data_IF_361754391597
#
_entry.id   IF_361754391597
#
_cell.length_a   1.000
_cell.length_b   1.000
_cell.length_c   1.000
_cell.angle_alpha   90.00
_cell.angle_beta   90.00
_cell.angle_gamma   90.00
#
_symmetry.space_group_name_H-M   'P 1'
#
loop_
_entity.id
_entity.type
_entity.pdbx_description
1 polymer ?
#
# COMPACT_ATOMS: atom_id res chain seq x y z
N UNK A 1 -5.28 4.68 -11.49
CA UNK A 1 -5.41 3.62 -12.04
C UNK A 1 -6.85 3.11 -11.88
N UNK A 2 -6.98 2.53 -13.82
CA UNK A 2 -8.20 2.24 -14.40
C UNK A 2 -8.01 0.76 -14.64
N UNK A 3 -9.55 -0.28 -14.14
CA UNK A 3 -8.72 -1.45 -15.05
C UNK A 3 -10.07 -1.74 -15.50
N UNK A 4 -10.03 -3.15 -16.48
CA UNK A 4 -11.07 -3.15 -17.56
C UNK A 4 -11.20 -4.98 -17.67
N UNK A 5 -12.12 -5.10 -17.58
CA UNK A 5 -12.42 -6.64 -17.60
C UNK A 5 -13.03 -6.55 -18.87
N UNK A 6 -12.35 -8.21 -19.30
CA UNK A 6 -13.32 -8.55 -20.74
C UNK A 6 -14.45 -9.87 -20.39
N UNK A 7 -15.91 -9.24 -20.12
CA UNK A 7 -17.42 -9.84 -19.88
C UNK A 7 -17.30 -11.08 -20.34
N UNK A 8 -16.49 -11.65 -21.73
CA UNK A 8 -16.87 -13.10 -22.15
C UNK A 8 -16.52 -14.16 -20.90
N UNK A 9 -16.03 -14.23 -20.04
CA UNK A 9 -15.26 -15.44 -18.78
C UNK A 9 -16.31 -15.54 -17.97
N UNK A 10 -17.67 -15.13 -18.01
CA UNK A 10 -19.06 -15.39 -16.90
C UNK A 10 -19.47 -16.86 -17.76
N UNK A 11 -19.43 -17.25 -18.98
CA UNK A 11 -20.09 -18.02 -19.71
C UNK A 11 -19.32 -19.18 -19.79
N UNK A 12 -19.63 -20.24 -19.26
CA UNK A 12 -18.73 -21.63 -19.51
C UNK A 12 -17.74 -21.60 -19.75
N UNK A 13 -16.95 -22.31 -19.17
CA UNK A 13 -15.48 -23.05 -19.83
C UNK A 13 -16.08 -24.61 -20.57
N UNK A 14 -15.68 -24.61 -22.09
CA UNK A 14 -16.00 -25.37 -22.81
C UNK A 14 -14.86 -25.76 -23.89
N UNK A 15 -14.01 -26.66 -24.06
CA UNK A 15 -13.01 -27.20 -24.50
C UNK A 15 -12.70 -26.76 -26.33
N UNK A 16 -13.94 -26.19 -26.71
CA UNK A 16 -13.89 -25.74 -27.98
C UNK A 16 -13.49 -24.58 -27.94
N UNK A 17 -13.36 -23.58 -26.69
CA UNK A 17 -12.60 -22.44 -26.68
C UNK A 17 -11.48 -22.11 -26.29
N UNK A 18 -10.80 -23.29 -25.74
CA UNK A 18 -9.34 -23.62 -26.01
C UNK A 18 -8.70 -23.38 -27.39
N UNK A 19 -8.90 -24.24 -28.20
CA UNK A 19 -8.98 -24.30 -29.56
C UNK A 19 -8.89 -23.47 -30.63
N UNK A 20 -10.12 -22.49 -30.14
CA UNK A 20 -10.00 -21.14 -31.25
C UNK A 20 -9.21 -20.05 -30.89
N UNK A 21 -8.37 -20.46 -29.53
CA UNK A 21 -7.49 -19.24 -28.94
C UNK A 21 -6.13 -19.35 -30.05
N UNK A 22 -5.64 -20.56 -30.40
CA UNK A 22 -4.65 -20.47 -31.06
C UNK A 22 -4.22 -20.35 -32.35
N UNK A 23 -5.68 -19.44 -32.83
CA UNK A 23 -5.74 -19.59 -34.14
C UNK A 23 -5.55 -17.99 -34.40
N UNK A 24 -5.70 -16.93 -33.35
CA UNK A 24 -5.52 -15.42 -33.75
C UNK A 24 -4.38 -15.10 -33.20
N UNK A 25 -3.50 -14.16 -33.39
CA UNK A 25 -2.61 -13.54 -32.47
C UNK A 25 -3.55 -12.35 -32.07
N UNK A 26 -3.95 -12.55 -31.44
CA UNK A 26 -5.08 -11.70 -30.48
C UNK A 26 -4.08 -10.66 -29.49
N UNK A 27 -4.69 -9.95 -29.87
CA UNK A 27 -4.05 -8.62 -28.93
C UNK A 27 -4.53 -8.47 -28.26
N UNK A 28 -5.96 -9.31 -27.84
CA UNK A 28 -6.98 -9.42 -26.23
C UNK A 28 -6.28 -9.94 -25.04
N UNK A 29 -6.57 -9.03 -24.11
CA UNK A 29 -6.04 -9.87 -23.09
C UNK A 29 -7.23 -9.71 -22.12
N UNK A 30 -7.28 -10.48 -21.07
CA UNK A 30 -8.34 -10.80 -20.30
C UNK A 30 -8.96 -9.09 -18.90
N UNK A 31 -7.38 -8.91 -18.96
CA UNK A 31 -7.56 -7.66 -17.90
C UNK A 31 -6.34 -6.96 -18.41
N UNK A 32 -6.39 -5.33 -18.96
CA UNK A 32 -5.91 -4.14 -20.00
C UNK A 32 -5.56 -3.43 -18.27
N UNK A 33 -4.53 -2.56 -17.97
CA UNK A 33 -4.49 -1.94 -16.76
C UNK A 33 -3.80 -0.95 -16.96
N UNK A 34 -4.29 0.42 -16.54
CA UNK A 34 -3.68 1.52 -16.87
C UNK A 34 -2.90 2.53 -15.53
N UNK A 35 -1.44 2.76 -15.63
CA UNK A 35 -0.53 2.92 -14.45
C UNK A 35 0.05 1.97 -13.99
N UNK A 36 1.35 2.27 -13.76
CA UNK A 36 2.55 1.65 -13.77
C UNK A 36 3.20 1.64 -11.96
N UNK A 37 1.93 2.06 -11.39
CA UNK A 37 2.35 2.25 -9.70
C UNK A 37 2.21 1.05 -8.85
N UNK A 38 1.91 0.86 -7.53
CA UNK A 38 2.26 0.20 -6.49
C UNK A 38 0.82 -0.86 -6.74
N UNK A 39 -0.16 -0.08 -7.08
CA UNK A 39 -1.72 -1.24 -6.97
C UNK A 39 -1.71 -1.33 -8.82
N UNK A 40 -1.53 -0.95 -9.60
CA UNK A 40 -1.85 -1.95 -11.39
C UNK A 40 -0.45 -2.64 -11.66
N UNK A 41 0.78 -2.38 -11.20
CA UNK A 41 1.96 -3.74 -11.03
C UNK A 41 1.44 -5.06 -9.53
N UNK A 42 0.96 -4.53 -8.32
CA UNK A 42 0.10 -5.52 -7.86
C UNK A 42 -0.76 -6.28 -8.19
N UNK A 43 -1.89 -5.59 -8.53
CA UNK A 43 -3.09 -6.37 -9.77
C UNK A 43 -2.64 -7.17 -10.83
N UNK A 44 -1.18 -6.57 -11.80
CA UNK A 44 -0.78 -7.29 -12.66
C UNK A 44 -0.31 -8.60 -12.21
N UNK A 45 0.21 -8.60 -11.17
CA UNK A 45 1.19 -9.83 -10.91
C UNK A 45 0.08 -10.45 -10.52
N UNK A 46 -0.99 -10.12 -9.35
CA UNK A 46 -2.01 -11.29 -9.19
C UNK A 46 -2.56 -11.98 -9.79
N UNK A 47 -3.13 -10.94 -10.96
CA UNK A 47 -3.81 -11.17 -12.12
C UNK A 47 -3.42 -12.67 -13.08
N UNK A 48 -2.10 -12.44 -13.56
CA UNK A 48 -1.20 -13.21 -14.28
C UNK A 48 -1.13 -14.60 -13.08
N UNK A 49 -0.56 -14.54 -12.20
CA UNK A 49 -0.58 -15.67 -11.02
C UNK A 49 -1.75 -16.29 -11.15
N UNK A 50 -2.80 -15.53 -11.71
CA UNK A 50 -4.38 -16.91 -11.54
C UNK A 50 -4.73 -17.36 -12.85
N UNK A 51 -3.63 -17.03 -14.08
CA UNK A 51 -3.68 -17.37 -15.24
C UNK A 51 -4.20 -16.52 -16.28
N UNK A 52 -4.83 -15.47 -15.65
CA UNK A 52 -5.09 -14.40 -16.70
C UNK A 52 -4.69 -13.84 -17.84
N UNK A 53 -4.41 -13.83 -18.86
CA UNK A 53 -3.52 -12.26 -19.94
C UNK A 53 -3.62 -11.33 -18.94
N UNK A 54 -2.88 -10.63 -19.11
CA UNK A 54 -2.56 -9.35 -18.50
C UNK A 54 -1.36 -7.72 -19.50
N UNK A 55 -2.52 -7.23 -19.60
CA UNK A 55 -1.64 -6.04 -20.05
C UNK A 55 -1.29 -4.59 -19.51
N UNK A 56 -0.35 -3.92 -18.92
CA UNK A 56 -0.43 -3.07 -18.40
C UNK A 56 0.68 -1.42 -19.04
N UNK A 57 -0.25 -0.55 -19.29
CA UNK A 57 0.32 0.59 -19.69
C UNK A 57 0.53 1.65 -18.78
N UNK A 58 1.69 2.52 -18.55
CA UNK A 58 2.58 3.24 -18.14
C UNK A 58 2.69 4.80 -18.97
N UNK A 59 2.31 5.64 -18.95
CA UNK A 59 2.50 6.82 -19.41
C UNK A 59 3.97 7.35 -19.53
N UNK A 60 4.64 7.22 -18.24
CA UNK A 60 6.02 7.46 -17.68
C UNK A 60 6.86 6.34 -17.43
N UNK A 61 7.39 6.33 -16.73
CA UNK A 61 8.30 5.28 -15.41
C UNK A 61 7.28 4.85 -14.62
N UNK A 62 7.99 3.59 -14.35
CA UNK A 62 7.38 2.58 -13.09
C UNK A 62 7.33 3.43 -12.11
N UNK A 63 6.26 3.94 -11.23
CA UNK A 63 6.35 4.47 -9.43
C UNK A 63 6.83 5.42 -9.79
N UNK A 64 6.52 6.19 -10.97
CA UNK A 64 7.10 7.81 -10.71
C UNK A 64 6.44 9.00 -10.39
N UNK A 65 5.07 8.28 -10.12
CA UNK A 65 4.17 9.47 -9.09
C UNK A 65 4.30 8.92 -7.51
N UNK A 66 2.72 8.91 -6.87
CA UNK A 66 2.62 8.79 -5.70
C UNK A 66 3.37 7.17 -5.02
N UNK A 67 3.75 6.26 -6.12
CA UNK A 67 4.45 4.92 -5.44
C UNK A 67 5.99 5.42 -5.12
N UNK A 68 6.59 6.17 -5.59
CA UNK A 68 7.99 6.62 -5.22
C UNK A 68 8.02 7.85 -4.19
N UNK A 69 6.82 8.38 -3.73
CA UNK A 69 6.78 9.81 -3.30
C UNK A 69 6.04 9.25 -1.56
N UNK A 70 6.19 8.06 -1.21
CA UNK A 70 5.83 7.63 -0.54
C UNK A 70 6.51 7.73 0.96
N UNK A 71 5.77 7.85 2.43
CA UNK A 71 6.69 7.67 3.75
C UNK A 71 7.91 6.48 3.41
N UNK A 72 7.96 5.76 2.76
CA UNK A 72 8.75 4.66 3.03
C UNK A 72 8.18 3.43 4.00
N UNK A 73 7.53 3.60 4.13
CA UNK A 73 6.88 2.64 5.26
C UNK A 73 5.67 1.59 5.25
N UNK A 74 5.88 0.30 5.75
CA UNK A 74 5.04 -0.51 5.73
C UNK A 74 4.68 0.09 7.28
N UNK A 75 3.44 0.39 7.47
CA UNK A 75 3.03 0.59 9.18
C UNK A 75 1.21 0.42 8.81
N UNK A 76 1.18 -0.03 10.61
CA UNK A 76 -0.26 -0.02 10.41
C UNK A 76 -1.30 0.96 10.43
N UNK A 77 -0.89 2.18 10.66
CA UNK A 77 -1.85 3.67 10.67
C UNK A 77 -1.92 3.67 11.67
N UNK A 78 -1.31 3.73 13.24
CA UNK A 78 -1.50 4.16 14.37
C UNK A 78 -2.26 5.66 14.91
N UNK A 79 -2.59 6.45 13.85
CA UNK A 79 -3.06 7.27 13.64
C UNK A 79 -4.90 7.24 13.60
N UNK A 80 -4.99 6.13 13.14
CA UNK A 80 -6.59 5.59 12.42
C UNK A 80 -7.13 5.03 13.51
N UNK A 81 -6.14 4.60 14.77
CA UNK A 81 -6.95 4.22 15.88
C UNK A 81 -8.06 5.56 16.68
N UNK A 82 -7.15 6.81 16.67
CA UNK A 82 -8.01 7.67 17.04
C UNK A 82 -9.45 7.92 16.53
N UNK A 83 -9.59 7.18 15.28
CA UNK A 83 -10.69 7.21 14.44
C UNK A 83 -11.68 5.72 15.11
N UNK A 84 -11.10 5.16 15.53
CA UNK A 84 -12.02 3.88 15.78
C UNK A 84 -11.68 2.99 14.58
N UNK A 85 -11.12 2.80 13.53
CA UNK A 85 -10.46 2.08 12.30
C UNK A 85 -9.92 1.05 12.67
N UNK A 86 -10.72 0.17 13.39
CA UNK A 86 -9.31 -1.06 14.17
C UNK A 86 -9.30 -2.05 13.15
N UNK A 87 -10.58 -2.40 12.68
CA UNK A 87 -10.23 -3.37 11.04
C UNK A 87 -8.60 -2.91 10.39
N UNK A 88 -9.47 -1.94 9.68
CA UNK A 88 -8.31 -1.22 8.81
C UNK A 88 -6.99 -1.85 9.64
N UNK A 89 -6.46 -1.01 10.76
CA UNK A 89 -5.39 -1.36 11.34
C UNK A 89 -4.85 -2.27 11.78
N UNK A 90 -5.99 -3.73 11.99
CA UNK A 90 -5.63 -4.60 11.97
C UNK A 90 -4.75 -6.04 11.14
N UNK A 91 -5.37 -5.38 10.04
CA UNK A 91 -5.55 -5.88 8.44
C UNK A 91 -4.43 -4.96 8.00
N UNK A 92 -3.95 -4.12 8.08
CA UNK A 92 -2.23 -2.99 7.97
C UNK A 92 -1.29 -4.18 8.68
N UNK A 93 -1.47 -4.43 10.01
CA UNK A 93 -0.39 -4.72 10.84
C UNK A 93 -0.01 -6.46 10.13
N UNK A 94 -1.12 -7.01 9.69
CA UNK A 94 -0.99 -8.62 9.56
C UNK A 94 0.22 -8.57 8.45
N UNK A 95 -0.67 -7.86 7.22
CA UNK A 95 -0.09 -7.15 5.81
C UNK A 95 1.44 -6.84 6.11
N UNK A 96 1.52 -6.21 7.04
CA UNK A 96 3.36 -5.78 7.20
C UNK A 96 4.02 -6.33 7.78
N UNK A 97 4.08 -7.85 8.73
CA UNK A 97 4.59 -8.95 9.40
C UNK A 97 4.79 -9.53 7.83
N UNK A 98 3.62 -10.12 7.07
CA UNK A 98 3.34 -10.64 5.91
C UNK A 98 4.40 -10.19 4.83
N UNK A 99 4.96 -9.13 4.61
CA UNK A 99 5.72 -8.45 3.51
C UNK A 99 7.11 -8.35 3.99
N UNK A 100 7.22 -7.86 5.20
CA UNK A 100 8.75 -7.61 5.93
C UNK A 100 9.57 -8.93 5.65
N UNK A 101 8.34 -10.57 5.99
CA UNK A 101 8.86 -12.19 5.61
C UNK A 101 9.42 -12.03 4.39
N UNK A 102 8.77 -11.52 3.28
CA UNK A 102 8.51 -12.03 2.21
C UNK A 102 9.87 -11.48 1.58
N UNK A 103 9.97 -10.21 1.61
CA UNK A 103 10.78 -9.06 0.99
C UNK A 103 11.77 -8.37 1.95
N UNK A 104 12.51 -9.93 2.90
CA UNK A 104 13.53 -8.77 3.91
C UNK A 104 14.76 -8.33 2.74
N UNK A 105 14.89 -8.38 1.65
CA UNK A 105 15.81 -7.99 0.90
C UNK A 105 15.32 -6.11 0.13
N UNK A 106 14.43 -5.96 0.58
CA UNK A 106 14.21 -4.26 0.56
C UNK A 106 13.24 -3.86 1.67
N UNK A 107 12.80 -4.48 2.57
CA UNK A 107 12.60 -4.17 3.67
C UNK A 107 13.18 -4.47 5.30
N UNK A 108 13.09 -3.94 6.19
CA UNK A 108 13.39 -4.09 7.37
C UNK A 108 12.74 -3.05 8.47
N UNK A 109 12.58 -3.55 9.37
CA UNK A 109 12.79 -3.30 11.34
C UNK A 109 12.76 -1.90 11.30
N UNK A 110 12.20 -1.05 11.58
CA UNK A 110 12.78 0.50 11.84
C UNK A 110 11.99 0.74 13.34
N UNK A 111 12.82 1.42 14.15
CA UNK A 111 12.51 2.02 15.47
C UNK A 111 11.86 3.26 15.76
N UNK A 112 10.47 3.58 15.69
CA UNK A 112 10.29 5.00 15.41
C UNK A 112 10.15 5.49 17.74
N UNK A 113 10.46 6.79 17.86
CA UNK A 113 10.89 7.34 18.76
C UNK A 113 9.28 8.86 18.75
N UNK A 114 8.19 8.26 19.82
CA UNK A 114 6.99 9.28 19.92
C UNK A 114 7.55 10.35 21.30
N UNK A 115 7.94 11.42 21.14
CA UNK A 115 8.28 12.28 21.79
C UNK A 115 6.73 12.28 22.86
N UNK A 116 6.84 12.80 23.79
CA UNK A 116 5.51 13.21 24.84
C UNK A 116 5.99 14.02 26.00
N UNK A 117 5.08 14.82 25.64
CA UNK A 117 5.09 15.86 26.35
C UNK A 117 3.37 16.20 27.15
N UNK A 118 3.28 16.47 28.20
CA UNK A 118 1.77 16.86 29.22
C UNK A 118 0.87 17.21 28.62
N UNK A 119 1.17 18.59 27.81
CA UNK A 119 0.59 19.55 26.82
C UNK A 119 -0.08 19.12 25.35
N UNK A 120 0.10 17.81 25.22
CA UNK A 120 -0.24 17.03 23.47
C UNK A 120 -1.52 17.03 24.13
N UNK A 121 -2.03 17.15 22.98
CA UNK A 121 -3.53 17.20 22.89
C UNK A 121 -3.96 16.50 21.58
N UNK A 122 -5.17 15.64 21.31
CA UNK A 122 -5.64 14.86 20.39
C UNK A 122 -6.50 15.92 19.36
N UNK A 123 -6.54 15.73 18.02
CA UNK A 123 -7.10 16.21 17.14
C UNK A 123 -8.60 16.48 18.15
N UNK A 124 -9.17 17.51 17.83
CA UNK A 124 -10.42 17.98 18.39
C UNK A 124 -11.69 17.03 17.59
N UNK A 125 -11.70 16.81 16.33
CA UNK A 125 -12.33 16.09 15.81
C UNK A 125 -12.51 14.68 16.06
N UNK A 126 -11.28 14.09 16.19
CA UNK A 126 -11.58 12.32 16.32
C UNK A 126 -12.67 11.67 17.25
N UNK A 127 -13.24 10.64 17.37
CA UNK A 127 -14.34 10.12 18.24
C UNK A 127 -14.08 9.63 19.88
N UNK A 128 -12.32 9.66 19.59
CA UNK A 128 -11.51 9.53 20.75
C UNK A 128 -11.43 10.45 21.52
N UNK A 129 -10.95 11.98 21.35
CA UNK A 129 -11.13 12.87 21.98
C UNK A 129 -12.55 13.82 22.04
N UNK A 130 -13.94 13.20 21.67
CA UNK A 130 -15.04 13.21 21.81
C UNK A 130 -15.28 12.53 23.14
N UNK A 131 -15.12 11.16 23.18
CA UNK A 131 -15.25 10.40 24.02
C UNK A 131 -14.33 10.42 25.37
N UNK A 132 -13.30 11.33 25.43
CA UNK A 132 -12.98 11.56 26.99
C UNK A 132 -13.24 12.86 27.17
N UNK A 133 -13.59 13.93 26.27
CA UNK A 133 -14.14 15.34 26.51
C UNK A 133 -15.66 14.85 27.40
N UNK A 134 -16.15 14.09 27.23
CA UNK A 134 -17.49 13.51 28.09
C UNK A 134 -16.99 12.93 29.78
N UNK A 135 -16.33 11.59 29.15
CA UNK A 135 -15.98 11.12 30.46
C UNK A 135 -15.02 11.89 31.15
N UNK A 136 -14.00 12.58 30.95
CA UNK A 136 -12.52 13.36 31.56
C UNK A 136 -12.76 14.70 31.26
N UNK A 137 -13.61 15.76 31.50
CA UNK A 137 -13.78 16.70 31.01
C UNK A 137 -12.58 17.97 31.52
N UNK A 138 -12.06 17.42 32.83
CA UNK A 138 -10.51 18.21 33.43
C UNK A 138 -9.48 17.82 32.66
N UNK A 139 -9.28 16.44 31.36
CA UNK A 139 -8.25 16.78 30.55
C UNK A 139 -8.17 17.63 29.94
N UNK A 140 -9.13 18.50 28.98
CA UNK A 140 -9.36 19.57 28.11
C UNK A 140 -8.46 19.24 26.80
N UNK A 141 -8.48 18.04 26.84
CA UNK A 141 -8.10 17.29 24.85
C UNK A 141 -6.96 16.92 25.14
N UNK A 142 -6.05 16.87 26.60
CA UNK A 142 -4.68 16.43 26.21
C UNK A 142 -4.93 15.01 26.13
N UNK A 143 -3.67 14.47 25.71
CA UNK A 143 -3.23 13.18 25.48
C UNK A 143 -2.31 12.60 27.01
N UNK A 144 -3.33 11.92 27.90
CA UNK A 144 -2.74 11.43 28.75
C UNK A 144 -1.60 10.12 28.49
N UNK A 145 -0.62 10.06 28.83
CA UNK A 145 0.53 9.08 28.76
C UNK A 145 -0.16 7.48 28.71
N UNK A 146 -1.08 7.00 29.71
CA UNK A 146 -1.36 5.72 29.58
C UNK A 146 -2.05 5.51 28.99
N UNK A 147 -2.95 6.38 27.92
CA UNK A 147 -4.11 6.10 26.79
C UNK A 147 -3.04 6.36 25.68
N UNK A 148 -1.82 6.91 25.60
CA UNK A 148 -1.06 6.62 24.63
C UNK A 148 -0.35 5.52 24.57
N UNK A 149 -0.01 4.91 26.16
CA UNK A 149 0.55 3.49 25.98
C UNK A 149 -0.46 2.23 25.57
N UNK A 150 -1.68 2.90 26.25
CA UNK A 150 -3.03 1.31 25.77
C UNK A 150 -3.03 1.27 24.12
N UNK A 151 -2.87 2.55 23.21
CA UNK A 151 -3.32 2.48 21.93
C UNK A 151 -1.76 2.01 21.54
N UNK A 152 -0.48 1.96 21.95
CA UNK A 152 0.92 1.63 21.48
C UNK A 152 0.34 0.09 21.94
N UNK A 153 -0.34 -0.55 23.21
CA UNK A 153 -0.19 -2.09 23.25
C UNK A 153 -1.72 -2.57 22.60
N UNK A 154 -2.50 -1.65 22.20
CA UNK A 154 -3.49 -2.39 21.17
C UNK A 154 -2.38 -2.46 19.60
N UNK A 155 -1.77 -1.73 19.27
CA UNK A 155 -1.23 -1.48 18.10
C UNK A 155 -0.10 -2.78 18.00
N UNK A 156 0.43 -3.37 19.10
CA UNK A 156 1.13 -4.82 19.24
C UNK A 156 0.82 -5.64 19.16
N UNK A 157 -0.13 -5.49 19.49
CA UNK A 157 -1.16 -6.81 19.52
C UNK A 157 -2.19 -7.63 18.58
N UNK A 158 -2.87 -6.49 17.53
CA UNK A 158 -3.67 -6.63 16.99
C UNK A 158 -3.24 -7.55 15.80
N UNK A 159 -2.16 -7.03 15.42
CA UNK A 159 -1.30 -7.66 13.79
C UNK A 159 -0.99 -9.30 14.10
N UNK A 160 -0.87 -9.52 15.45
CA UNK A 160 0.08 -11.08 15.45
C UNK A 160 1.41 -10.75 15.26
N UNK A 161 2.09 -9.86 15.79
CA UNK A 161 3.42 -9.74 16.18
C UNK A 161 4.78 -11.07 15.93
N UNK A 162 5.66 -10.81 15.05
CA UNK A 162 6.13 -12.04 15.27
C UNK A 162 7.36 -12.20 15.13
N UNK A 163 8.28 -10.78 14.30
CA UNK A 163 9.37 -10.22 13.56
C UNK A 163 9.34 -8.73 14.69
N UNK A 164 8.79 -8.22 14.52
CA UNK A 164 8.96 -6.71 15.03
C UNK A 164 8.65 -6.74 16.75
N UNK A 165 10.16 -5.86 17.11
CA UNK A 165 10.02 -5.50 18.90
C UNK A 165 9.13 -4.70 19.49
N UNK A 166 8.24 -5.08 20.32
CA UNK A 166 7.47 -4.57 21.01
C UNK A 166 7.86 -2.91 21.83
N UNK A 167 6.23 -2.33 21.98
CA UNK A 167 6.54 -1.01 22.35
C UNK A 167 7.10 -0.79 23.81
N UNK A 168 7.70 0.47 24.23
CA UNK A 168 8.63 0.65 25.17
C UNK A 168 8.54 2.27 25.63
N UNK A 169 8.11 2.18 26.59
CA UNK A 169 8.34 3.60 27.70
C UNK A 169 10.04 4.02 27.53
N UNK A 170 10.50 5.25 26.90
CA UNK A 170 11.78 5.55 26.97
C UNK A 170 11.84 7.08 27.52
N UNK A 171 12.98 7.01 28.26
CA UNK A 171 13.70 8.59 29.08
C UNK A 171 14.30 8.92 28.03
N UNK A 172 13.86 9.83 27.76
CA UNK A 172 15.08 11.09 26.77
C UNK A 172 15.93 11.79 27.58
N UNK A 173 15.96 11.37 28.65
CA UNK A 173 17.23 12.42 29.82
C UNK A 173 18.64 11.45 29.30
N UNK A 174 19.38 11.92 28.84
CA UNK A 174 20.90 11.53 28.69
C UNK A 174 20.91 10.26 27.94
N UNK A 175 19.61 10.04 26.99
CA UNK A 175 19.64 9.09 25.95
C UNK A 175 20.00 9.39 24.19
N UNK A 176 21.14 8.95 23.90
CA UNK A 176 21.06 9.13 21.97
C UNK A 176 19.56 10.01 21.40
N UNK A 177 18.62 8.88 21.64
CA UNK A 177 17.01 9.57 21.07
C UNK A 177 16.72 10.75 21.41
N UNK A 178 17.54 11.14 22.87
CA UNK A 178 17.02 12.47 23.27
C UNK A 178 17.82 13.74 22.81
N UNK A 179 19.08 13.42 22.22
CA UNK A 179 19.80 14.51 22.24
C UNK A 179 19.57 15.47 21.08
N UNK A 180 18.35 14.93 19.85
CA UNK A 180 18.10 15.99 18.62
C UNK A 180 17.09 16.55 19.33
N UNK A 181 16.66 16.41 20.42
CA UNK A 181 15.13 16.77 20.68
C UNK A 181 14.85 17.93 21.50
N UNK A 182 13.99 19.08 22.04
CA UNK A 182 14.23 20.33 22.45
C UNK A 182 13.91 19.61 24.27
N UNK A 183 14.60 20.27 25.12
CA UNK A 183 14.66 20.15 26.68
C UNK A 183 13.32 19.53 27.24
N UNK A 184 12.21 19.99 26.57
CA UNK A 184 10.61 20.10 27.23
C UNK A 184 10.65 18.46 26.67
N UNK A 185 10.75 17.70 26.69
CA UNK A 185 11.02 16.01 26.05
C UNK A 185 11.41 15.47 26.94
N UNK A 186 10.78 14.80 28.28
CA UNK A 186 11.91 13.93 28.79
C UNK A 186 11.48 12.80 28.84
N UNK A 187 10.30 12.09 28.27
CA UNK A 187 9.81 10.60 27.73
C UNK A 187 9.45 10.66 26.86
N UNK A 188 9.59 9.32 26.20
CA UNK A 188 9.28 8.61 24.93
C UNK A 188 8.00 7.74 25.06
N UNK A 189 7.74 7.50 24.09
CA UNK A 189 7.05 5.50 23.74
C UNK A 189 8.26 5.60 22.40
N UNK A 190 8.53 4.26 22.10
CA UNK A 190 9.21 3.44 21.52
C UNK A 190 8.38 2.41 20.89
N UNK A 191 8.46 2.48 19.22
CA UNK A 191 7.43 1.36 18.76
C UNK A 191 7.91 1.05 17.43
N UNK A 192 7.54 -0.23 16.48
CA UNK A 192 8.35 -0.35 15.19
C UNK A 192 7.12 -0.23 14.75
N UNK A 193 7.54 -0.23 13.06
CA UNK A 193 7.14 -0.30 12.05
C UNK A 193 8.13 -0.95 10.96
N UNK A 194 8.08 -0.48 9.98
CA UNK A 194 9.04 -1.47 8.52
C UNK A 194 9.26 -0.23 7.91
N UNK A 195 10.78 0.21 7.40
CA UNK A 195 10.83 0.87 6.37
C UNK A 195 11.07 -0.21 4.88
N UNK A 196 10.84 0.46 3.87
CA UNK A 196 10.78 -0.10 2.42
C UNK A 196 11.73 0.63 1.22
N UNK A 197 11.90 -0.20 0.90
CA UNK A 197 11.98 1.34 -0.75
C UNK A 197 10.86 0.69 -2.11
N UNK A 198 10.25 1.54 -1.68
CA UNK A 198 8.86 1.61 -2.55
C UNK A 198 8.49 1.90 -3.60
N UNK A 199 9.50 2.33 -4.69
CA UNK A 199 9.88 2.07 -5.50
C UNK A 199 10.40 0.99 -6.05
N UNK A 200 11.56 0.17 -5.42
CA UNK A 200 11.91 -1.05 -5.70
C UNK A 200 10.89 -2.25 -5.60
N UNK A 201 9.98 -2.02 -4.70
CA UNK A 201 8.79 -3.23 -4.51
C UNK A 201 7.71 -2.66 -5.75
N UNK A 202 7.54 -1.66 -6.02
CA UNK A 202 6.77 -1.46 -7.77
C UNK A 202 7.15 -2.17 -8.79
N UNK A 203 8.63 -1.79 -8.89
CA UNK A 203 9.67 -2.83 -9.78
C UNK A 203 9.88 -4.46 -9.85
N UNK A 204 9.74 -4.87 -8.59
CA UNK A 204 9.81 -6.22 -8.47
C UNK A 204 8.06 -6.81 -8.92
N UNK A 205 7.31 -5.99 -8.26
CA UNK A 205 5.64 -6.50 -8.61
C UNK A 205 5.79 -6.70 -10.39
N UNK A 206 6.32 -5.65 -10.97
CA UNK A 206 6.15 -5.11 -12.59
C UNK A 206 6.78 -7.00 -13.05
N UNK A 207 8.37 -7.04 -12.67
CA UNK A 207 9.27 -7.84 -13.16
C UNK A 207 8.59 -9.09 -12.91
N UNK A 208 7.71 -9.28 -11.61
CA UNK A 208 7.65 -10.92 -11.53
C UNK A 208 6.09 -11.22 -12.25
N UNK A 209 5.40 -10.09 -12.60
CA UNK A 209 4.12 -10.07 -13.70
C UNK A 209 4.92 -10.27 -14.98
N UNK A 210 5.69 -9.56 -15.47
CA UNK A 210 6.01 -9.96 -16.86
C UNK A 210 6.96 -11.54 -16.98
N UNK A 211 7.52 -11.94 -16.05
CA UNK A 211 8.22 -12.95 -16.01
C UNK A 211 7.60 -13.81 -15.83
N UNK A 212 6.12 -13.88 -15.36
CA UNK A 212 4.68 -14.79 -15.67
C UNK A 212 4.23 -14.56 -16.93
N UNK A 213 4.36 -13.53 -18.12
CA UNK A 213 4.12 -13.46 -19.44
C UNK A 213 2.82 -11.96 -19.50
N UNK A 214 2.71 -11.45 -18.41
CA UNK A 214 1.95 -10.27 -18.60
C UNK A 214 3.16 -9.21 -18.95
N UNK A 215 2.32 -7.99 -20.19
CA UNK A 215 3.14 -7.24 -21.06
C UNK A 215 2.75 -6.37 -20.15
N UNK A 216 4.27 -5.64 -20.06
CA UNK A 216 4.51 -4.42 -19.00
C UNK A 216 4.81 -3.08 -19.98
N UNK A 217 3.93 -2.48 -20.31
CA UNK A 217 4.50 -1.40 -21.33
C UNK A 217 4.50 0.31 -20.52
N UNK A 218 5.91 0.85 -21.00
CA UNK A 218 6.67 2.11 -19.97
C UNK A 218 6.36 2.59 -21.03
N UNK A 219 6.28 4.15 -20.86
CA UNK A 219 6.47 4.93 -21.96
C UNK A 219 5.09 4.95 -22.77
N UNK A 220 4.28 4.20 -22.46
CA UNK A 220 3.12 3.98 -23.44
C UNK A 220 1.18 4.75 -22.86
N UNK A 221 1.22 5.53 -23.56
CA UNK A 221 0.21 6.26 -22.83
C UNK A 221 -1.15 5.48 -23.73
N UNK A 222 -2.09 5.40 -22.55
CA UNK A 222 -3.94 5.18 -23.32
C UNK A 222 -4.55 6.63 -23.70
N UNK A 223 -4.26 6.42 -25.11
CA UNK A 223 -5.65 7.64 -25.50
C UNK A 223 -6.77 7.79 -25.39
N UNK A 224 -7.14 5.87 -25.84
CA UNK A 224 -8.64 6.37 -26.05
C UNK A 224 -9.10 5.04 -25.22
N UNK A 225 -10.61 4.68 -24.19
CA UNK A 225 -11.07 3.81 -24.44
C UNK A 225 -12.53 3.49 -24.52
N UNK A 226 -12.79 3.02 -25.35
CA UNK A 226 -13.81 2.48 -25.57
C UNK A 226 -14.67 1.26 -26.09
N UNK A 227 -16.37 1.41 -25.21
CA UNK A 227 -16.99 -0.06 -24.93
C UNK A 227 -17.62 -0.38 -26.48
N UNK A 228 -17.14 -1.22 -26.69
CA UNK A 228 -17.50 -2.29 -27.93
C UNK A 228 -18.42 -3.04 -28.21
N UNK A 229 -19.50 -3.46 -28.07
CA UNK A 229 -20.67 -4.80 -27.81
C UNK A 229 -19.73 -5.74 -27.03
N UNK A 230 -19.94 -4.87 -25.52
CA UNK A 230 -19.26 -5.79 -24.19
C UNK A 230 -17.75 -5.66 -24.09
N UNK A 231 -16.86 -5.13 -25.18
CA UNK A 231 -15.19 -5.55 -25.05
C UNK A 231 -14.86 -4.08 -25.11
N UNK A 232 -13.94 -3.98 -24.52
CA UNK A 232 -13.32 -2.77 -24.24
C UNK A 232 -11.90 -2.45 -25.53
N UNK A 233 -12.40 -1.33 -26.15
CA UNK A 233 -10.76 -1.11 -27.12
C UNK A 233 -10.34 0.04 -26.38
N UNK A 234 -8.94 -0.19 -26.30
CA UNK A 234 -8.13 0.58 -25.54
C UNK A 234 -7.01 1.03 -26.87
N UNK A 235 -6.93 2.80 -27.41
CA UNK A 235 -5.60 3.16 -28.27
C UNK A 235 -4.46 3.78 -27.29
N UNK A 236 -3.30 2.69 -27.31
CA UNK A 236 -2.01 2.97 -26.47
C UNK A 236 -1.27 3.72 -28.08
N UNK A 237 -0.84 4.85 -27.16
CA UNK A 237 0.14 5.72 -27.97
C UNK A 237 1.82 5.36 -27.45
N UNK A 238 2.53 5.04 -28.18
CA UNK A 238 4.27 4.79 -27.45
C UNK A 238 4.81 6.01 -27.69
N UNK A 239 5.12 6.76 -26.61
CA UNK A 239 6.36 7.49 -26.62
C UNK A 239 7.82 7.73 -27.17
N UNK A 240 8.10 6.55 -27.26
CA UNK A 240 9.48 5.91 -27.63
C UNK A 240 9.72 6.03 -29.07
N UNK A 241 8.57 5.54 -29.71
CA UNK A 241 8.45 4.98 -31.72
C UNK A 241 7.63 6.11 -31.92
N UNK A 242 6.71 6.79 -31.71
CA UNK A 242 5.95 7.42 -32.19
C UNK A 242 4.49 7.00 -32.72
N UNK A 243 4.57 5.41 -32.22
CA UNK A 243 3.66 4.20 -32.68
C UNK A 243 2.29 4.34 -32.31
N UNK A 244 1.18 4.11 -33.08
CA UNK A 244 -0.38 3.45 -31.99
C UNK A 244 -0.72 2.19 -32.31
N UNK A 245 -1.46 1.43 -31.49
CA UNK A 245 -2.41 0.53 -31.44
C UNK A 245 -3.59 0.17 -31.03
N UNK A 246 -3.93 -0.71 -31.15
CA UNK A 246 -5.37 -1.01 -30.18
C UNK A 246 -5.17 -2.08 -29.84
N UNK A 247 -5.82 -2.53 -28.17
CA UNK A 247 -5.67 -3.68 -27.11
C UNK A 247 -7.22 -4.06 -27.28
#
# INVERSE_FOLDING_TARGET
>A
MIIFFNDRYLKSFTEESFMSKLKNINTDVDIFIIGGGINGCGIARDAIGRGLSVELAEMSDLASATSSASTKLFHGGLRYLEYWKIRLVREALIEREILLKAMPHISWPMRFVLPYHKNMRFDVNTPTSKLLNVFMPWLKGRRPAWLIRFGLFLYDNMGGRNILKGTNSLSLINSPEGIPLKSMFSKAFEYSDCWIEDSRLVILNARDAEIRGAKINVRTKVTSAEQINGVWHLTLHSLRDDTSRVV
#
